data_IF_261178992606
#
_entry.id   IF_261178992606
#
_cell.length_a   1.000
_cell.length_b   1.000
_cell.length_c   1.000
_cell.angle_alpha   90.00
_cell.angle_beta   90.00
_cell.angle_gamma   90.00
#
_symmetry.space_group_name_H-M   'P 1'
#
loop_
_entity.id
_entity.type
_entity.pdbx_description
1 polymer ?
#
# COMPACT_ATOMS: atom_id res chain seq x y z
N UNK A 1 18.37 1.77 -34.86
CA UNK A 1 17.07 1.37 -34.71
C UNK A 1 16.95 0.34 -33.57
N UNK A 2 17.40 -0.44 -33.18
CA UNK A 2 16.99 -1.19 -31.94
C UNK A 2 17.88 -0.47 -30.90
N UNK A 3 18.97 -0.30 -30.91
CA UNK A 3 19.24 0.27 -29.87
C UNK A 3 18.80 1.08 -29.43
N UNK A 4 17.77 2.16 -29.50
CA UNK A 4 16.74 3.26 -28.88
C UNK A 4 16.05 2.27 -28.46
N UNK A 5 16.04 1.37 -28.31
CA UNK A 5 15.05 0.94 -27.90
C UNK A 5 15.66 0.27 -26.76
N UNK A 6 16.46 -0.08 -26.87
CA UNK A 6 17.21 -0.56 -25.54
C UNK A 6 18.23 0.49 -24.55
N UNK A 7 17.89 1.38 -25.06
CA UNK A 7 18.50 2.11 -24.32
C UNK A 7 17.46 2.94 -23.59
N UNK A 8 16.31 2.77 -23.77
CA UNK A 8 14.73 2.93 -23.04
C UNK A 8 14.88 2.35 -21.91
N UNK A 9 15.26 0.80 -22.25
CA UNK A 9 15.48 -0.28 -21.13
C UNK A 9 15.94 -0.03 -19.67
N UNK A 10 17.24 1.08 -19.72
CA UNK A 10 18.23 1.33 -19.19
C UNK A 10 17.60 2.89 -18.61
N UNK A 11 16.46 3.36 -18.72
CA UNK A 11 16.11 4.70 -18.66
C UNK A 11 15.83 4.88 -16.86
N UNK A 12 16.09 5.51 -16.72
CA UNK A 12 16.14 6.09 -14.87
C UNK A 12 14.98 6.85 -14.61
N UNK A 13 14.30 5.82 -13.40
CA UNK A 13 12.79 6.43 -12.98
C UNK A 13 13.89 7.25 -11.51
N UNK A 14 13.23 8.70 -11.55
CA UNK A 14 13.40 9.58 -10.72
C UNK A 14 12.53 10.29 -10.18
N UNK A 15 12.20 9.85 -8.44
CA UNK A 15 10.89 9.63 -7.69
C UNK A 15 11.13 11.10 -7.32
N UNK A 16 10.57 12.20 -7.61
CA UNK A 16 10.07 13.08 -7.13
C UNK A 16 9.00 13.38 -6.17
N UNK A 17 9.29 13.82 -5.25
CA UNK A 17 7.98 13.68 -4.20
C UNK A 17 7.58 15.24 -3.86
N UNK A 18 6.12 15.57 -4.91
CA UNK A 18 5.32 16.16 -4.62
C UNK A 18 5.07 17.00 -3.13
N UNK A 19 4.21 16.02 -2.33
CA UNK A 19 4.07 16.12 -1.42
C UNK A 19 4.39 15.24 -0.40
N UNK A 20 5.02 15.67 0.49
CA UNK A 20 5.21 14.10 1.17
C UNK A 20 4.76 14.15 2.79
N UNK A 21 3.84 14.57 2.70
CA UNK A 21 2.25 14.28 3.86
C UNK A 21 1.84 13.09 3.59
N UNK A 22 1.77 12.36 5.11
CA UNK A 22 2.01 11.32 5.66
C UNK A 22 0.67 11.66 6.19
N UNK A 23 -0.15 10.39 5.82
CA UNK A 23 -1.47 10.15 6.80
C UNK A 23 -1.48 8.64 7.26
N UNK A 24 -1.62 8.32 8.54
CA UNK A 24 -1.42 6.92 9.32
C UNK A 24 -3.35 6.36 8.80
N UNK A 25 -2.57 5.29 8.20
CA UNK A 25 -4.09 4.32 7.94
C UNK A 25 -3.84 3.10 8.47
N UNK A 26 -4.81 2.05 9.00
CA UNK A 26 -4.38 1.07 9.32
C UNK A 26 -5.91 0.12 9.07
N UNK A 27 -6.13 0.78 7.96
CA UNK A 27 -7.57 -0.09 7.21
C UNK A 27 -7.70 0.35 5.93
N UNK A 28 -8.14 -0.24 5.15
CA UNK A 28 -8.54 0.43 3.92
C UNK A 28 -9.76 -0.62 2.94
N UNK A 29 -10.86 0.37 2.78
CA UNK A 29 -11.67 -0.43 2.20
C UNK A 29 -11.48 -0.72 0.70
N UNK A 30 -12.14 -1.21 -0.46
CA UNK A 30 -11.96 -1.10 -1.76
C UNK A 30 -13.50 -1.36 -2.07
N UNK A 31 -13.25 -0.90 -2.94
CA UNK A 31 -14.90 -0.20 -3.53
C UNK A 31 -14.26 -0.20 -5.31
N UNK A 32 -15.27 -1.43 -6.07
CA UNK A 32 -15.62 -0.73 -7.20
C UNK A 32 -16.12 -0.05 -8.22
N UNK A 33 -15.51 0.72 -8.61
CA UNK A 33 -16.20 1.54 -9.90
C UNK A 33 -16.55 0.65 -11.09
N UNK A 34 -16.90 1.62 -12.22
CA UNK A 34 -16.91 1.48 -13.45
C UNK A 34 -15.56 1.03 -14.08
N UNK A 35 -14.67 1.72 -14.13
CA UNK A 35 -13.49 2.15 -14.40
C UNK A 35 -12.27 1.84 -13.61
N UNK A 36 -12.37 1.99 -12.35
CA UNK A 36 -11.37 2.46 -11.84
C UNK A 36 -12.10 1.45 -9.98
N UNK A 37 -10.94 1.12 -9.65
CA UNK A 37 -11.41 0.83 -8.13
C UNK A 37 -10.79 2.16 -6.82
N UNK A 38 -11.51 1.85 -5.77
CA UNK A 38 -11.35 3.17 -4.99
C UNK A 38 -10.79 2.33 -3.86
N UNK A 39 -9.72 3.14 -3.09
CA UNK A 39 -9.26 2.23 -2.17
C UNK A 39 -9.68 3.70 -1.03
N UNK A 40 -9.96 3.38 -0.04
CA UNK A 40 -10.73 4.17 1.13
C UNK A 40 -9.80 3.84 1.87
N UNK A 41 -9.04 4.61 3.08
CA UNK A 41 -7.76 4.47 3.64
C UNK A 41 -8.76 5.30 5.11
N UNK A 42 -8.54 4.31 6.27
CA UNK A 42 -9.53 4.59 7.70
C UNK A 42 -8.11 4.39 8.67
N UNK A 43 -7.89 5.63 9.54
CA UNK A 43 -7.12 5.49 11.04
C UNK A 43 -7.67 4.27 11.68
N UNK A 44 -8.74 3.89 12.02
CA UNK A 44 -9.30 2.53 12.40
C UNK A 44 -11.08 2.62 13.00
N UNK A 45 -11.14 1.91 12.98
CA UNK A 45 -12.68 1.57 13.39
C UNK A 45 -12.63 2.45 15.16
N UNK A 46 -14.02 2.85 14.79
CA UNK A 46 -14.65 3.24 16.48
C UNK A 46 -15.60 1.98 16.52
N UNK A 47 -15.23 1.62 18.06
CA UNK A 47 -16.18 0.17 17.88
C UNK A 47 -17.59 1.31 18.06
N UNK A 48 -18.38 0.56 18.22
CA UNK A 48 -20.08 0.92 18.54
C UNK A 48 -20.10 1.33 20.30
N UNK A 49 -20.46 2.73 20.41
CA UNK A 49 -21.24 3.33 21.29
C UNK A 49 -22.73 3.66 21.58
N UNK A 50 -23.57 2.51 21.49
CA UNK A 50 -24.58 2.02 22.24
C UNK A 50 -25.90 2.43 20.62
N UNK A 51 -25.02 2.20 19.48
CA UNK A 51 -25.88 2.52 18.47
C UNK A 51 -26.48 1.59 17.33
N UNK A 52 -25.59 0.72 17.74
CA UNK A 52 -25.77 -0.94 17.20
C UNK A 52 -24.67 -1.05 15.95
N UNK A 53 -24.00 -0.11 15.96
CA UNK A 53 -23.32 -0.28 14.63
C UNK A 53 -21.33 0.48 14.85
N UNK A 54 -20.62 -0.59 14.27
CA UNK A 54 -19.03 0.20 14.44
C UNK A 54 -18.96 1.42 13.27
N UNK A 55 -18.50 1.77 13.33
CA UNK A 55 -17.72 3.49 12.57
C UNK A 55 -16.50 3.46 11.90
N UNK A 56 -16.43 3.09 10.29
CA UNK A 56 -15.55 3.11 9.92
C UNK A 56 -14.86 4.38 9.48
N UNK A 57 -14.40 5.38 9.89
CA UNK A 57 -14.28 6.55 9.25
C UNK A 57 -13.12 6.82 8.42
N UNK A 58 -13.84 7.05 6.97
CA UNK A 58 -12.67 6.88 6.22
C UNK A 58 -11.92 8.71 5.80
N UNK A 59 -10.51 8.64 5.52
CA UNK A 59 -10.10 10.15 5.44
C UNK A 59 -9.70 9.99 4.32
N UNK A 60 -9.49 9.50 3.12
CA UNK A 60 -8.47 9.26 2.31
C UNK A 60 -9.18 8.58 1.15
N UNK A 61 -9.52 9.04 -0.01
CA UNK A 61 -9.76 7.91 -1.19
C UNK A 61 -8.71 8.50 -2.19
N UNK A 62 -8.28 6.95 -2.98
CA UNK A 62 -7.74 6.99 -4.02
C UNK A 62 -8.05 6.22 -4.97
N UNK A 63 -8.64 6.68 -6.49
CA UNK A 63 -9.08 5.84 -7.31
C UNK A 63 -7.67 5.12 -7.85
N UNK A 64 -7.63 4.04 -8.51
CA UNK A 64 -6.29 3.42 -9.39
C UNK A 64 -7.32 2.63 -10.37
N UNK A 65 -6.22 2.38 -11.56
CA UNK A 65 -6.95 1.83 -12.55
C UNK A 65 -6.52 0.14 -12.12
N UNK A 66 -7.28 -1.03 -12.46
CA UNK A 66 -7.37 -2.23 -12.13
C UNK A 66 -5.71 -2.76 -12.48
N UNK A 67 -5.28 -1.86 -13.84
CA UNK A 67 -3.82 -2.49 -13.85
C UNK A 67 -2.79 -1.45 -13.12
N UNK A 68 -3.58 -0.76 -12.14
CA UNK A 68 -2.48 -0.08 -11.41
C UNK A 68 -2.86 -0.85 -9.69
N UNK A 69 -3.65 -1.19 -9.81
CA UNK A 69 -3.62 -1.93 -8.11
C UNK A 69 -2.85 -3.38 -8.20
N UNK A 70 -3.25 -3.55 -9.34
CA UNK A 70 -2.39 -5.23 -9.49
C UNK A 70 -0.90 -5.29 -9.57
N UNK A 71 -0.55 -4.07 -10.20
CA UNK A 71 1.20 -3.50 -9.56
C UNK A 71 1.31 -3.28 -8.71
N UNK A 72 0.31 -2.64 -7.77
CA UNK A 72 0.93 -2.33 -6.11
C UNK A 72 0.40 -3.61 -5.61
N UNK A 73 -0.06 -4.60 -6.07
CA UNK A 73 -0.87 -6.01 -5.13
C UNK A 73 0.89 -6.97 -5.18
N UNK A 74 1.06 -6.85 -6.91
CA UNK A 74 2.66 -7.19 -7.00
C UNK A 74 3.78 -7.27 -6.36
N UNK A 75 3.84 -5.66 -5.73
CA UNK A 75 4.75 -4.95 -5.19
C UNK A 75 4.67 -5.44 -3.86
N UNK A 76 3.62 -5.09 -3.24
CA UNK A 76 3.30 -5.40 -1.76
C UNK A 76 3.36 -7.27 -1.09
N UNK A 77 3.57 -7.73 -2.70
CA UNK A 77 3.65 -9.42 -2.47
C UNK A 77 5.04 -9.47 -2.41
N UNK A 78 5.93 -8.67 -3.40
CA UNK A 78 7.40 -8.91 -2.61
C UNK A 78 7.92 -8.39 -2.03
N UNK A 79 7.45 -7.38 -1.25
CA UNK A 79 7.84 -6.87 -0.36
C UNK A 79 7.58 -7.88 1.00
N UNK A 80 6.30 -8.61 0.94
CA UNK A 80 6.34 -9.40 2.47
C UNK A 80 6.93 -10.96 2.16
N UNK A 81 7.47 -11.01 1.00
CA UNK A 81 8.36 -12.25 0.83
C UNK A 81 9.33 -11.97 1.51
N UNK A 82 10.33 -10.69 1.18
CA UNK A 82 11.29 -10.47 1.54
C UNK A 82 10.86 -10.27 3.07
N UNK A 83 10.60 -9.81 3.70
CA UNK A 83 10.08 -9.28 5.03
C UNK A 83 9.71 -11.29 6.04
N UNK A 84 9.62 -12.00 5.13
CA UNK A 84 9.11 -12.98 5.92
C UNK A 84 10.17 -14.08 5.40
N UNK A 85 11.51 -13.45 4.88
CA UNK A 85 12.42 -14.24 5.44
C UNK A 85 13.53 -13.92 6.13
N UNK A 86 14.04 -14.90 6.72
CA UNK A 86 14.56 -14.50 7.94
C UNK A 86 15.72 -13.87 8.25
N UNK A 87 16.10 -12.59 8.94
CA UNK A 87 16.75 -11.41 8.49
C UNK A 87 18.34 -12.02 8.71
N UNK A 88 19.02 -11.93 8.09
CA UNK A 88 20.66 -12.43 8.31
C UNK A 88 21.53 -11.50 10.17
N UNK A 89 20.82 -12.35 10.97
CA UNK A 89 21.85 -11.45 12.13
C UNK A 89 20.64 -10.74 12.73
N UNK A 90 19.55 -10.70 12.53
CA UNK A 90 18.73 -9.80 12.97
C UNK A 90 17.59 -10.38 13.98
N UNK A 91 17.45 -10.41 14.67
CA UNK A 91 16.47 -10.96 15.03
C UNK A 91 15.72 -10.29 15.52
N UNK A 92 15.11 -10.25 15.51
CA UNK A 92 14.56 -9.83 15.86
C UNK A 92 13.69 -9.20 16.03
N UNK A 93 13.75 -9.44 16.29
CA UNK A 93 13.14 -8.63 16.52
C UNK A 93 12.33 -8.46 16.38
N UNK A 94 12.31 -8.62 16.69
CA UNK A 94 11.19 -8.62 16.53
C UNK A 94 10.41 -8.34 16.90
N UNK A 95 10.76 -8.20 17.07
CA UNK A 95 10.25 -8.41 17.52
C UNK A 95 9.69 -7.86 17.53
N UNK A 96 9.81 -7.71 17.59
CA UNK A 96 9.25 -7.52 17.72
C UNK A 96 8.02 -7.08 18.01
N UNK A 97 8.62 -6.99 18.13
CA UNK A 97 7.65 -7.15 18.01
C UNK A 97 7.19 -7.06 17.73
N UNK A 98 7.14 -7.27 18.29
CA UNK A 98 6.24 -7.45 18.31
C UNK A 98 5.18 -7.35 17.84
N UNK A 99 5.48 -7.98 18.66
CA UNK A 99 5.45 -7.72 18.30
C UNK A 99 4.93 -7.80 18.20
N UNK A 100 4.72 -7.23 18.06
CA UNK A 100 4.51 -7.45 18.55
C UNK A 100 3.81 -7.47 18.17
#
# INVERSE_FOLDING_TARGET
MSNEQQQKKQQQIQIKYEDMTARYANQVVLTTGQEEIFLDFSSGLIPDQGQGFSTLPVHTRIAMTAGGLKRLYQTLGQLFAKAQQPPVGTTASTEEAPKS
#
